data_IF_114606586698
#
_entry.id   IF_114606586698
#
_cell.length_a   1.000
_cell.length_b   1.000
_cell.length_c   1.000
_cell.angle_alpha   90.00
_cell.angle_beta   90.00
_cell.angle_gamma   90.00
#
_symmetry.space_group_name_H-M   'P 1'
#
loop_
_entity.id
_entity.type
_entity.pdbx_description
1 polymer ?
#
# COMPACT_ATOMS: atom_id res chain seq x y z
N UNK A 1 16.78 20.41 -24.00
CA UNK A 1 16.61 20.51 -22.37
C UNK A 1 15.52 19.76 -22.22
N UNK A 2 13.93 20.70 -22.36
CA UNK A 2 12.53 20.23 -22.11
C UNK A 2 12.50 18.90 -22.72
N UNK A 3 13.44 19.07 -24.10
CA UNK A 3 12.58 17.04 -24.60
C UNK A 3 12.82 15.65 -23.30
N UNK A 4 13.92 16.34 -22.85
CA UNK A 4 14.73 15.24 -22.12
C UNK A 4 14.19 14.61 -20.66
N UNK A 5 13.46 16.02 -20.29
CA UNK A 5 12.84 16.43 -19.50
C UNK A 5 10.99 15.59 -19.47
N UNK A 6 10.59 15.73 -20.15
CA UNK A 6 9.50 14.33 -20.79
C UNK A 6 9.56 13.19 -20.81
N UNK A 7 10.67 12.32 -21.13
CA UNK A 7 11.29 11.20 -21.39
C UNK A 7 11.23 10.31 -19.50
N UNK A 8 12.01 11.28 -18.99
CA UNK A 8 12.36 10.44 -17.60
C UNK A 8 11.19 10.61 -16.83
N UNK A 9 10.60 11.61 -16.82
CA UNK A 9 8.86 11.84 -16.04
C UNK A 9 8.69 10.48 -16.38
N UNK A 10 8.59 10.18 -17.67
CA UNK A 10 7.51 9.17 -18.45
C UNK A 10 8.06 7.80 -18.64
N UNK A 11 8.93 7.57 -17.73
CA UNK A 11 9.48 6.23 -17.37
C UNK A 11 9.22 5.56 -16.35
N UNK A 12 8.77 6.16 -15.12
CA UNK A 12 8.22 5.89 -14.54
C UNK A 12 6.75 5.88 -14.14
N UNK A 13 5.31 5.34 -12.96
CA UNK A 13 4.42 5.52 -13.19
C UNK A 13 4.07 5.52 -11.88
N UNK A 14 5.10 5.48 -10.82
CA UNK A 14 4.92 5.62 -9.35
C UNK A 14 4.64 7.03 -8.94
N UNK A 15 4.23 7.45 -7.96
CA UNK A 15 3.74 8.97 -7.81
C UNK A 15 4.86 9.88 -7.13
N UNK A 16 6.09 8.43 -6.25
CA UNK A 16 6.74 9.69 -5.17
C UNK A 16 8.01 9.35 -6.24
N UNK A 17 8.48 8.33 -6.89
CA UNK A 17 9.02 8.69 -8.44
C UNK A 17 9.23 9.67 -8.80
N UNK A 18 8.46 9.73 -9.85
CA UNK A 18 7.84 11.68 -10.52
C UNK A 18 7.88 12.41 -9.81
N UNK A 19 7.33 12.42 -8.70
CA UNK A 19 7.51 13.88 -7.63
C UNK A 19 8.90 14.03 -7.13
N UNK A 20 9.70 13.09 -7.22
CA UNK A 20 11.50 13.12 -6.79
C UNK A 20 11.81 14.07 -7.86
N UNK A 21 11.59 12.93 -9.17
CA UNK A 21 12.46 13.55 -10.49
C UNK A 21 11.89 14.94 -10.74
N UNK A 22 10.76 15.64 -11.00
CA UNK A 22 10.22 16.61 -11.16
C UNK A 22 10.64 17.33 -10.13
N UNK A 23 10.80 17.52 -8.59
CA UNK A 23 12.09 18.03 -7.61
C UNK A 23 13.31 18.42 -7.95
N UNK A 24 13.97 17.31 -8.18
CA UNK A 24 15.19 17.42 -8.11
C UNK A 24 15.85 17.63 -9.59
N UNK A 25 14.96 17.91 -10.67
CA UNK A 25 15.35 18.71 -11.84
C UNK A 25 15.23 20.18 -11.97
N UNK A 26 14.00 20.49 -11.09
CA UNK A 26 13.40 21.99 -10.89
C UNK A 26 14.98 22.48 -9.88
N UNK A 27 15.44 21.66 -8.66
CA UNK A 27 16.39 21.76 -7.43
C UNK A 27 17.60 22.26 -8.84
N UNK A 28 18.16 21.64 -9.70
CA UNK A 28 19.07 21.57 -10.32
C UNK A 28 19.35 22.08 -11.48
N UNK A 29 18.22 22.89 -11.70
CA UNK A 29 18.23 24.13 -12.83
C UNK A 29 18.28 25.09 -12.05
N UNK A 30 17.59 25.39 -11.13
CA UNK A 30 17.28 26.64 -10.28
C UNK A 30 18.25 26.99 -9.13
N UNK A 31 19.05 26.06 -8.96
CA UNK A 31 20.07 26.05 -7.68
C UNK A 31 19.16 25.71 -6.68
N UNK A 32 18.03 25.50 -6.17
CA UNK A 32 17.42 25.63 -5.17
C UNK A 32 17.89 25.32 -3.79
N UNK A 33 17.57 26.02 -2.55
CA UNK A 33 17.57 25.19 -1.25
C UNK A 33 16.04 24.73 -1.24
N UNK A 34 15.16 25.28 -1.13
CA UNK A 34 13.55 24.11 -1.07
C UNK A 34 12.87 24.42 -1.99
N UNK A 35 12.63 23.12 -2.18
CA UNK A 35 10.98 23.09 -2.93
C UNK A 35 10.34 21.83 -2.38
N UNK A 36 9.17 22.44 -2.56
CA UNK A 36 8.01 21.58 -2.31
C UNK A 36 6.58 21.16 -3.64
N UNK A 37 6.22 19.73 -3.29
CA UNK A 37 5.19 19.58 -4.36
C UNK A 37 3.77 19.34 -3.41
N UNK A 38 3.23 20.00 -3.27
CA UNK A 38 1.27 19.95 -2.80
C UNK A 38 0.68 18.87 -4.16
N UNK A 39 -0.01 18.12 -3.79
CA UNK A 39 -1.00 17.66 -4.04
C UNK A 39 -2.55 17.94 -3.32
N UNK A 40 -3.68 17.88 -4.24
CA UNK A 40 -5.12 17.77 -4.23
C UNK A 40 -5.67 16.50 -3.07
N UNK A 41 -5.63 17.17 -1.79
CA UNK A 41 -5.83 15.64 -1.04
C UNK A 41 -7.17 15.02 -1.08
N UNK A 42 -7.43 14.52 -0.25
CA UNK A 42 -9.18 13.31 -0.88
C UNK A 42 -9.90 14.37 0.11
N UNK A 43 -9.76 15.35 0.66
CA UNK A 43 -10.27 16.32 1.58
C UNK A 43 -10.42 17.18 0.61
N UNK A 44 -12.43 17.66 0.01
CA UNK A 44 -12.33 18.72 -1.21
C UNK A 44 -11.83 19.84 -0.48
N UNK A 45 -11.26 20.67 -1.57
CA UNK A 45 -10.75 22.07 -1.20
C UNK A 45 -9.42 21.94 -0.72
N UNK A 46 -8.97 21.33 -0.32
CA UNK A 46 -7.34 21.11 0.04
C UNK A 46 -6.26 20.53 -0.25
N UNK A 47 -5.01 20.83 0.06
CA UNK A 47 -3.51 20.70 -0.73
C UNK A 47 -3.07 19.51 0.75
N UNK A 48 -2.49 18.58 0.35
CA UNK A 48 -1.39 18.35 0.91
C UNK A 48 0.17 18.10 0.67
N UNK A 49 0.81 18.33 1.16
CA UNK A 49 2.33 18.30 0.86
C UNK A 49 2.87 16.85 1.04
N UNK A 50 3.65 16.15 -0.46
CA UNK A 50 3.32 15.19 -0.99
C UNK A 50 4.91 14.60 -0.97
N UNK A 51 5.68 15.66 -1.48
CA UNK A 51 7.07 15.77 -1.61
C UNK A 51 7.75 17.28 -1.26
N UNK A 52 9.35 17.24 -1.07
CA UNK A 52 9.43 18.36 -0.31
C UNK A 52 11.27 17.65 -0.41
N UNK A 53 11.86 19.43 -0.81
CA UNK A 53 13.82 19.10 -0.48
C UNK A 53 13.64 19.93 0.08
N UNK A 54 15.03 20.10 0.91
CA UNK A 54 15.96 20.77 1.72
C UNK A 54 14.83 21.38 2.98
N UNK A 55 13.52 20.80 3.46
CA UNK A 55 13.19 21.18 4.84
C UNK A 55 12.66 19.63 5.64
N UNK A 56 12.27 19.59 6.76
CA UNK A 56 12.33 18.49 7.57
C UNK A 56 10.86 17.51 7.15
N UNK A 57 10.79 16.75 7.34
CA UNK A 57 10.03 15.16 6.93
C UNK A 57 8.80 15.90 7.81
N UNK A 58 9.20 16.18 8.76
CA UNK A 58 7.55 16.43 9.47
C UNK A 58 6.72 17.30 8.85
N UNK A 59 6.83 17.95 7.85
CA UNK A 59 6.30 19.48 7.38
C UNK A 59 5.22 18.38 6.17
N UNK A 60 5.45 17.00 5.72
CA UNK A 60 4.21 16.00 4.99
C UNK A 60 3.02 15.76 5.47
N UNK A 61 3.14 16.48 6.54
CA UNK A 61 1.65 16.32 7.30
C UNK A 61 1.00 17.70 7.50
N UNK A 62 1.85 18.55 6.83
CA UNK A 62 1.18 20.08 6.77
C UNK A 62 -0.45 19.88 5.61
N UNK A 63 -1.43 20.04 5.67
CA UNK A 63 -2.26 20.37 5.07
C UNK A 63 -2.75 22.26 5.16
N UNK A 64 -3.36 22.17 3.86
CA UNK A 64 -3.17 23.46 3.18
C UNK A 64 -4.48 23.86 2.53
N UNK A 65 -5.83 24.65 3.33
CA UNK A 65 -7.25 25.02 2.33
C UNK A 65 -6.81 25.67 1.04
N UNK A 66 -7.57 25.36 -0.15
CA UNK A 66 -7.95 26.59 -1.05
C UNK A 66 -7.89 28.13 -0.07
N UNK A 67 -7.54 28.69 -0.73
CA UNK A 67 -7.50 30.52 -0.65
C UNK A 67 -6.26 30.68 0.16
N UNK A 68 -6.17 30.28 1.40
CA UNK A 68 -4.55 30.62 2.34
C UNK A 68 -4.30 29.33 2.87
N UNK A 69 -2.70 29.35 2.55
CA UNK A 69 -2.02 30.22 2.53
C UNK A 69 -1.55 30.68 0.95
N UNK A 70 -0.53 31.36 0.88
CA UNK A 70 0.07 31.39 -0.87
C UNK A 70 -0.61 30.04 -1.75
N UNK A 71 0.18 28.59 -1.48
CA UNK A 71 -0.47 27.38 -2.32
C UNK A 71 -1.67 27.32 -2.55
N UNK A 72 -2.62 27.77 -1.72
CA UNK A 72 -4.01 27.53 -1.14
C UNK A 72 -4.51 28.67 -2.27
N UNK A 73 -4.31 29.72 -2.21
CA UNK A 73 -4.53 31.23 -3.44
C UNK A 73 -3.93 30.44 -4.55
N UNK A 74 -3.05 30.17 -4.51
CA UNK A 74 -2.87 29.51 -6.10
C UNK A 74 -3.96 28.37 -6.66
N UNK A 75 -3.73 27.62 -5.87
CA UNK A 75 -4.63 26.32 -5.79
C UNK A 75 -6.22 27.18 -7.06
N UNK A 76 -6.68 28.12 -5.92
CA UNK A 76 -8.26 28.30 -5.54
C UNK A 76 -8.11 29.23 -7.21
N UNK A 77 -6.96 30.13 -7.08
CA UNK A 77 -7.28 31.16 -8.44
C UNK A 77 -6.91 30.82 -9.58
N UNK A 78 -5.87 29.20 -9.88
CA UNK A 78 -5.28 28.68 -10.76
C UNK A 78 -4.47 29.50 -11.74
N UNK A 79 -3.54 30.77 -10.93
CA UNK A 79 -2.85 31.93 -11.08
C UNK A 79 -1.16 31.32 -10.79
N UNK A 80 -0.76 31.39 -11.77
CA UNK A 80 1.10 31.38 -11.20
C UNK A 80 1.61 32.72 -10.09
N UNK A 81 2.50 32.54 -9.49
CA UNK A 81 3.08 33.59 -8.79
C UNK A 81 4.54 33.70 -8.55
N UNK A 82 5.18 34.80 -8.71
CA UNK A 82 6.28 35.00 -8.63
C UNK A 82 6.11 36.26 -7.62
N UNK A 83 6.61 36.19 -6.35
CA UNK A 83 7.57 37.11 -5.65
C UNK A 83 8.97 37.08 -5.51
N UNK A 84 9.04 38.55 -5.91
CA UNK A 84 10.60 38.99 -5.62
C UNK A 84 10.89 38.98 -4.11
N UNK A 85 9.73 39.72 -3.20
CA UNK A 85 9.87 40.12 -2.04
C UNK A 85 9.10 39.99 -1.58
N UNK A 86 8.23 39.07 -0.55
CA UNK A 86 7.20 39.08 0.44
C UNK A 86 6.70 40.15 1.24
N UNK A 87 7.94 40.45 2.24
CA UNK A 87 7.86 41.40 2.85
C UNK A 87 7.26 43.03 1.78
N UNK A 88 7.26 43.30 0.77
CA UNK A 88 6.84 44.17 0.11
C UNK A 88 5.58 43.76 -0.46
N UNK A 89 5.30 42.41 -0.71
CA UNK A 89 3.67 41.83 -1.94
C UNK A 89 3.03 42.27 -1.29
N UNK A 90 1.78 43.28 -1.72
CA UNK A 90 0.87 43.83 -0.85
C UNK A 90 -0.15 42.36 -0.94
N UNK A 91 -0.07 41.61 -1.66
CA UNK A 91 -0.90 40.39 -1.80
C UNK A 91 -0.30 39.70 -0.75
N UNK A 92 0.48 39.25 -0.41
CA UNK A 92 0.98 38.44 0.45
C UNK A 92 1.64 38.42 1.75
N UNK A 93 2.19 40.06 1.92
CA UNK A 93 2.98 40.82 3.36
C UNK A 93 1.77 40.46 4.60
N UNK A 94 0.46 40.25 4.70
CA UNK A 94 -0.25 39.90 5.41
C UNK A 94 -0.26 38.00 6.14
N UNK A 95 0.37 37.35 4.95
CA UNK A 95 0.22 36.08 5.10
C UNK A 95 1.26 34.99 5.54
N UNK A 96 2.78 35.37 5.52
CA UNK A 96 3.88 35.42 6.26
C UNK A 96 3.57 34.75 7.25
N UNK A 97 2.82 33.73 7.87
CA UNK A 97 3.04 32.89 9.16
C UNK A 97 4.09 32.41 9.52
N UNK A 98 5.33 32.75 10.21
CA UNK A 98 6.39 32.08 10.75
C UNK A 98 6.55 30.81 10.88
N UNK A 99 6.88 30.26 9.69
CA UNK A 99 7.66 28.71 9.54
C UNK A 99 8.94 28.74 8.77
N UNK A 100 9.13 29.51 7.65
CA UNK A 100 9.72 29.32 6.90
C UNK A 100 10.87 31.36 6.60
N UNK A 101 11.94 31.13 6.42
CA UNK A 101 12.01 32.50 5.76
C UNK A 101 12.57 32.31 4.82
N UNK A 102 11.64 32.87 3.68
CA UNK A 102 11.87 32.98 2.26
C UNK A 102 11.38 34.38 1.74
N UNK A 103 12.32 35.20 0.98
CA UNK A 103 11.90 36.32 0.98
C UNK A 103 11.32 36.40 -0.81
N UNK A 104 11.97 36.09 -1.42
CA UNK A 104 11.72 35.51 -2.90
C UNK A 104 11.06 34.36 -3.26
N UNK A 105 9.90 33.63 -3.67
CA UNK A 105 9.75 32.44 -4.03
C UNK A 105 8.83 32.57 -5.62
N UNK A 106 8.54 31.30 -6.24
CA UNK A 106 7.77 31.16 -7.24
C UNK A 106 6.90 29.98 -6.88
N UNK A 107 5.59 30.38 -7.27
CA UNK A 107 4.44 29.10 -6.90
C UNK A 107 3.83 28.82 -8.23
N UNK A 108 3.23 27.75 -8.97
CA UNK A 108 2.99 27.47 -9.92
C UNK A 108 1.71 26.29 -9.60
N UNK A 109 0.44 26.69 -10.12
CA UNK A 109 -0.42 25.79 -10.13
C UNK A 109 0.13 24.38 -11.11
N UNK A 110 -0.56 23.16 -11.26
CA UNK A 110 -0.62 22.41 -11.80
C UNK A 110 -1.91 22.07 -12.15
N UNK A 111 -2.22 22.03 -13.47
CA UNK A 111 -3.59 22.52 -14.23
C UNK A 111 -3.63 20.78 -15.23
N UNK A 112 -4.91 20.69 -15.02
CA UNK A 112 -4.95 19.40 -16.04
C UNK A 112 -6.68 19.92 -16.33
N UNK A 113 -6.62 19.77 -17.27
CA UNK A 113 -8.47 20.22 -18.48
C UNK A 113 -9.01 21.32 -17.39
N UNK A 114 -8.45 22.10 -17.46
CA UNK A 114 -8.64 23.00 -16.03
C UNK A 114 -9.08 22.99 -14.60
N UNK A 115 -8.78 21.74 -14.06
CA UNK A 115 -8.75 21.75 -12.57
C UNK A 115 -7.03 21.45 -12.20
N UNK A 116 -7.16 22.08 -11.02
CA UNK A 116 -6.33 22.20 -9.90
C UNK A 116 -6.15 20.59 -9.38
N UNK A 117 -4.57 19.74 -9.97
CA UNK A 117 -4.25 18.86 -9.26
C UNK A 117 -3.48 18.92 -7.95
N UNK A 118 -2.56 19.83 -8.15
CA UNK A 118 -1.30 20.46 -7.56
C UNK A 118 -0.95 21.58 -7.38
N UNK A 119 0.17 22.04 -6.66
CA UNK A 119 0.98 23.34 -6.48
C UNK A 119 2.13 22.91 -6.67
N UNK A 120 3.51 23.44 -7.03
CA UNK A 120 5.21 23.35 -7.23
C UNK A 120 5.38 24.57 -6.65
N UNK A 121 5.95 24.61 -5.05
CA UNK A 121 6.54 25.93 -4.51
C UNK A 121 8.33 25.98 -4.74
N UNK A 122 9.23 27.08 -5.22
CA UNK A 122 10.44 26.93 -4.83
C UNK A 122 10.47 28.39 -4.54
N UNK A 123 11.82 27.71 -3.79
CA UNK A 123 11.87 29.22 -2.33
C UNK A 123 12.93 29.17 -2.42
N UNK A 124 13.86 30.27 -1.72
CA UNK A 124 15.28 30.57 -1.98
C UNK A 124 15.89 29.93 -2.81
N UNK A 125 16.89 31.17 -3.69
CA UNK A 125 18.06 30.60 -4.84
C UNK A 125 19.00 30.25 -3.79
N UNK A 126 19.75 29.35 -3.63
CA UNK A 126 21.08 29.82 -3.20
C UNK A 126 22.07 30.66 -3.38
N UNK A 127 22.08 31.34 -4.24
CA UNK A 127 22.47 32.65 -4.80
C UNK A 127 22.06 33.70 -3.75
N UNK A 128 20.74 33.60 -3.19
CA UNK A 128 19.90 34.81 -2.59
C UNK A 128 19.81 35.61 -2.95
N UNK A 129 19.89 35.73 -4.54
CA UNK A 129 19.11 36.59 -5.12
C UNK A 129 17.55 36.18 -5.66
N UNK A 130 17.20 37.32 -5.45
CA UNK A 130 15.39 37.14 -6.38
C UNK A 130 15.39 36.47 -7.45
N UNK A 131 13.92 35.52 -6.93
CA UNK A 131 13.70 34.99 -8.76
C UNK A 131 13.53 35.62 -10.23
N UNK A 132 13.59 35.80 -11.27
CA UNK A 132 13.78 36.23 -12.26
C UNK A 132 12.60 35.92 -13.00
N UNK A 133 12.35 36.68 -14.07
CA UNK A 133 11.01 36.74 -15.19
C UNK A 133 11.75 35.07 -15.98
N UNK A 134 12.96 34.82 -16.00
CA UNK A 134 13.38 33.34 -16.75
C UNK A 134 13.15 32.57 -16.10
N UNK A 135 13.40 32.68 -14.72
CA UNK A 135 13.28 31.47 -14.04
C UNK A 135 11.39 30.99 -13.48
N UNK A 136 10.66 32.31 -13.48
CA UNK A 136 9.15 31.94 -13.57
C UNK A 136 8.56 31.32 -14.78
N UNK A 137 9.15 31.75 -16.37
CA UNK A 137 8.99 31.08 -17.54
C UNK A 137 9.30 29.52 -17.18
N UNK A 138 10.47 29.30 -16.67
CA UNK A 138 11.41 27.51 -16.85
C UNK A 138 10.46 27.05 -15.66
N UNK A 139 9.55 27.19 -14.66
CA UNK A 139 8.95 26.58 -13.70
C UNK A 139 7.47 26.52 -14.51
N UNK A 140 6.90 27.57 -14.99
CA UNK A 140 5.58 27.30 -15.78
C UNK A 140 5.54 26.88 -16.82
N UNK A 141 6.82 26.42 -17.41
CA UNK A 141 6.66 25.23 -18.72
C UNK A 141 7.17 24.08 -18.42
N UNK A 142 7.34 24.12 -17.31
CA UNK A 142 7.81 22.22 -16.41
C UNK A 142 6.44 21.81 -15.51
N UNK A 143 5.60 22.79 -15.04
CA UNK A 143 4.34 22.82 -14.63
C UNK A 143 3.34 21.43 -15.45
N UNK A 144 3.45 22.39 -16.43
CA UNK A 144 2.35 21.59 -17.68
C UNK A 144 2.69 19.99 -17.68
N UNK A 145 4.36 19.75 -17.94
CA UNK A 145 4.81 18.58 -17.49
C UNK A 145 4.51 17.44 -16.89
N UNK A 146 4.83 18.49 -15.45
CA UNK A 146 4.77 17.92 -14.10
C UNK A 146 3.28 16.93 -13.96
N UNK A 147 2.02 18.38 -14.06
CA UNK A 147 0.88 18.25 -14.27
C UNK A 147 0.19 16.32 -14.91
N UNK A 148 0.46 16.60 -16.00
CA UNK A 148 0.32 15.13 -16.74
C UNK A 148 1.04 14.10 -16.59
N UNK A 149 2.19 14.51 -16.24
CA UNK A 149 3.00 13.00 -15.20
C UNK A 149 2.44 12.48 -13.60
N UNK A 150 2.28 13.88 -13.15
CA UNK A 150 1.12 13.54 -11.36
C UNK A 150 0.15 12.38 -12.13
N UNK A 151 -0.58 13.16 -13.09
CA UNK A 151 -2.34 12.17 -13.15
C UNK A 151 -1.48 11.17 -13.64
N UNK A 152 -1.16 11.09 -14.91
CA UNK A 152 -0.80 9.79 -15.51
C UNK A 152 -0.41 8.70 -14.02
N UNK A 153 0.36 8.85 -13.27
CA UNK A 153 0.85 8.06 -11.96
C UNK A 153 -0.48 7.61 -11.01
N UNK A 154 -1.03 8.53 -11.11
CA UNK A 154 -2.34 9.07 -10.03
C UNK A 154 -3.45 8.03 -10.72
N UNK A 155 -3.62 8.04 -11.89
CA UNK A 155 -4.69 7.05 -13.00
C UNK A 155 -4.19 5.79 -13.02
N UNK A 156 -2.81 5.50 -12.83
CA UNK A 156 -2.43 4.25 -13.03
C UNK A 156 -2.63 3.66 -11.81
N UNK A 157 -2.03 3.98 -10.65
CA UNK A 157 -2.45 3.88 -8.86
C UNK A 157 -3.76 3.35 -8.91
N UNK A 158 -4.98 4.19 -9.51
CA UNK A 158 -6.23 4.13 -9.77
C UNK A 158 -6.70 2.54 -10.36
N UNK A 159 -5.80 2.71 -11.35
CA UNK A 159 -6.29 1.36 -12.26
C UNK A 159 -5.77 0.22 -11.52
N UNK A 160 -4.70 0.11 -10.74
CA UNK A 160 -3.85 -0.91 -10.03
C UNK A 160 -4.68 -1.04 -8.99
N UNK A 161 -5.55 0.03 -7.79
CA UNK A 161 -6.45 -0.46 -6.87
C UNK A 161 -7.55 -0.74 -7.35
N UNK A 162 -8.00 -0.74 -8.74
CA UNK A 162 -9.57 -1.07 -9.08
C UNK A 162 -9.33 -2.32 -9.68
N UNK A 163 -7.84 -3.04 -10.05
CA UNK A 163 -8.01 -4.31 -10.61
C UNK A 163 -8.04 -5.37 -9.48
N UNK A 164 -6.92 -4.56 -8.19
CA UNK A 164 -6.76 -5.36 -7.25
C UNK A 164 -8.14 -5.73 -6.69
N UNK A 165 -9.09 -4.68 -6.30
CA UNK A 165 -10.49 -4.66 -5.69
C UNK A 165 -11.73 -5.54 -6.71
N UNK A 166 -11.09 -5.76 -7.72
CA UNK A 166 -12.42 -6.54 -9.13
C UNK A 166 -11.68 -8.32 -8.45
N UNK A 167 -10.65 -8.59 -8.41
CA UNK A 167 -9.73 -9.75 -8.26
C UNK A 167 -10.22 -10.05 -6.54
N UNK A 168 -10.28 -9.44 -5.96
CA UNK A 168 -10.43 -9.58 -4.43
C UNK A 168 -11.81 -9.92 -4.31
N UNK A 169 -12.89 -9.52 -5.20
CA UNK A 169 -14.36 -9.46 -5.37
C UNK A 169 -14.33 -10.79 -5.50
N UNK A 170 -13.70 -10.99 -6.72
CA UNK A 170 -13.81 -12.64 -7.34
C UNK A 170 -13.29 -13.34 -6.37
N UNK A 171 -12.17 -13.50 -5.23
CA UNK A 171 -12.04 -14.50 -4.34
C UNK A 171 -12.77 -14.63 -3.46
N UNK A 172 -14.05 -13.43 -2.66
CA UNK A 172 -14.45 -13.57 -2.06
C UNK A 172 -16.19 -14.37 -2.45
N UNK A 173 -15.93 -14.11 -3.71
CA UNK A 173 -17.46 -15.34 -4.39
C UNK A 173 -17.16 -16.58 -4.81
N UNK A 174 -15.66 -16.70 -4.74
CA UNK A 174 -15.35 -18.16 -4.67
C UNK A 174 -15.34 -19.04 -3.35
N UNK A 175 -15.27 -18.29 -2.21
CA UNK A 175 -15.02 -18.13 -0.58
C UNK A 175 -16.34 -18.42 -0.41
N UNK A 176 -17.32 -17.49 -0.95
CA UNK A 176 -19.27 -17.84 -1.06
C UNK A 176 -19.38 -19.19 -1.45
N UNK A 177 -18.89 -19.73 -2.36
CA UNK A 177 -19.38 -20.87 -3.40
C UNK A 177 -18.46 -21.79 -2.37
N UNK A 178 -17.94 -21.78 -1.28
CA UNK A 178 -17.36 -23.07 -0.63
C UNK A 178 -17.81 -23.12 0.52
N UNK A 179 -18.56 -24.33 1.04
CA UNK A 179 -19.28 -24.55 1.70
C UNK A 179 -18.59 -23.77 3.81
N UNK A 180 -17.59 -23.40 3.73
CA UNK A 180 -17.27 -22.82 4.74
C UNK A 180 -16.93 -21.46 4.27
N UNK A 181 -17.62 -20.48 5.36
CA UNK A 181 -18.30 -19.23 5.77
C UNK A 181 -17.77 -18.16 5.12
N UNK A 182 -18.32 -17.26 4.64
CA UNK A 182 -18.32 -15.92 4.34
C UNK A 182 -17.28 -14.70 4.88
N UNK A 183 -16.86 -15.90 6.11
CA UNK A 183 -15.60 -15.28 7.20
C UNK A 183 -14.46 -15.98 7.21
N UNK A 184 -13.90 -16.78 6.55
CA UNK A 184 -12.90 -17.38 6.65
C UNK A 184 -11.48 -16.51 6.36
N UNK A 185 -11.71 -16.16 5.06
CA UNK A 185 -10.38 -14.99 4.87
C UNK A 185 -10.42 -13.62 5.56
N UNK A 186 -11.62 -13.43 6.17
CA UNK A 186 -11.59 -12.70 6.80
C UNK A 186 -11.19 -12.63 8.41
N UNK A 187 -11.16 -13.89 8.97
CA UNK A 187 -10.79 -14.00 10.49
C UNK A 187 -9.18 -14.42 9.90
N UNK A 188 -8.71 -14.97 9.31
CA UNK A 188 -7.43 -15.21 9.04
C UNK A 188 -6.68 -13.73 8.34
N UNK A 189 -7.07 -12.93 7.86
CA UNK A 189 -6.71 -11.70 7.75
C UNK A 189 -6.60 -10.89 9.04
N UNK A 190 -7.61 -11.38 9.89
CA UNK A 190 -7.64 -10.51 11.63
C UNK A 190 -6.46 -11.21 12.18
N UNK A 191 -6.29 -12.02 12.11
CA UNK A 191 -5.13 -12.80 13.43
C UNK A 191 -3.81 -12.50 12.54
N UNK A 192 -3.48 -12.77 11.22
CA UNK A 192 -2.41 -12.42 10.29
C UNK A 192 -1.74 -10.89 10.77
N UNK A 193 -2.61 -10.08 10.38
CA UNK A 193 -2.33 -8.69 10.49
C UNK A 193 -2.19 -8.75 12.23
N UNK A 194 -2.88 -8.71 12.95
CA UNK A 194 -2.39 -9.05 13.95
C UNK A 194 -1.18 -9.30 14.85
N UNK A 195 -1.09 -10.98 14.50
CA UNK A 195 0.45 -11.31 14.57
C UNK A 195 1.78 -10.48 13.71
N UNK A 196 1.18 -10.04 12.54
CA UNK A 196 2.52 -9.05 12.12
C UNK A 196 2.78 -7.43 12.81
N UNK A 197 1.67 -7.09 13.13
CA UNK A 197 2.07 -5.70 14.19
C UNK A 197 2.51 -6.54 15.46
N UNK A 198 2.26 -7.45 16.04
CA UNK A 198 3.24 -8.13 17.18
C UNK A 198 4.03 -8.31 17.19
N UNK A 199 4.91 -9.06 15.39
CA UNK A 199 6.33 -8.87 15.61
C UNK A 199 6.67 -7.97 15.36
N UNK A 200 6.29 -6.29 15.02
CA UNK A 200 6.40 -5.87 14.47
C UNK A 200 6.64 -5.34 13.00
N UNK A 201 6.38 -5.94 12.36
CA UNK A 201 6.29 -5.61 10.60
C UNK A 201 6.24 -4.27 10.24
N UNK A 202 6.52 -4.05 9.61
CA UNK A 202 6.29 -2.60 8.75
C UNK A 202 4.90 -2.71 8.29
N UNK A 203 4.09 -1.45 7.93
CA UNK A 203 2.73 -1.40 7.45
C UNK A 203 2.85 -2.29 5.91
N UNK A 204 3.15 -1.77 4.90
CA UNK A 204 3.63 -2.49 3.85
C UNK A 204 3.79 -4.24 4.00
N UNK A 205 4.74 -4.85 4.52
CA UNK A 205 5.15 -5.96 4.77
C UNK A 205 3.43 -6.60 5.20
N UNK A 206 2.73 -5.62 6.40
CA UNK A 206 1.16 -6.32 6.89
C UNK A 206 0.25 -6.39 5.96
N UNK A 207 0.20 -5.05 4.77
CA UNK A 207 -1.00 -4.96 3.47
C UNK A 207 -0.46 -6.32 3.03
N UNK A 208 0.60 -6.46 2.14
CA UNK A 208 0.96 -7.32 1.32
C UNK A 208 0.93 -9.02 2.31
N UNK A 209 0.38 -9.25 3.47
CA UNK A 209 0.14 -10.36 4.61
C UNK A 209 -1.39 -10.20 4.15
N UNK A 210 -2.28 -8.80 4.53
CA UNK A 210 -3.57 -8.91 4.33
C UNK A 210 -4.05 -9.56 2.99
N UNK A 211 -3.53 -9.00 2.07
CA UNK A 211 -3.77 -8.76 0.72
C UNK A 211 -3.56 -10.66 0.18
N UNK A 212 -2.50 -11.13 0.74
CA UNK A 212 -2.33 -12.23 0.64
C UNK A 212 -3.16 -13.30 1.31
N UNK A 213 -3.79 -13.03 2.59
CA UNK A 213 -5.12 -14.00 2.92
C UNK A 213 -5.97 -13.67 2.36
N UNK A 214 -6.42 -12.76 1.78
CA UNK A 214 -7.52 -12.67 0.97
C UNK A 214 -7.72 -13.43 -0.54
N UNK A 215 -6.60 -13.81 -0.80
CA UNK A 215 -6.03 -14.37 -2.51
C UNK A 215 -5.84 -15.20 -2.21
N UNK A 216 -5.07 -15.93 -1.18
CA UNK A 216 -4.38 -17.27 -1.25
C UNK A 216 -5.12 -18.34 -1.46
N UNK A 217 -6.37 -18.71 -1.51
CA UNK A 217 -7.36 -19.97 -1.82
C UNK A 217 -8.10 -20.00 -3.37
N UNK A 218 -7.47 -18.59 -3.82
CA UNK A 218 -8.16 -18.25 -5.03
C UNK A 218 -7.96 -19.46 -6.52
N UNK A 219 -7.29 -20.15 -6.09
CA UNK A 219 -6.63 -21.11 -7.02
C UNK A 219 -7.89 -22.47 -6.69
N UNK A 220 -8.52 -22.24 -5.61
CA UNK A 220 -9.71 -23.44 -5.66
C UNK A 220 -11.36 -23.29 -6.72
N UNK A 221 -11.08 -22.42 -7.39
CA UNK A 221 -11.88 -22.28 -8.40
C UNK A 221 -11.73 -23.24 -9.66
N UNK A 222 -10.28 -23.67 -9.93
CA UNK A 222 -10.33 -24.39 -10.75
C UNK A 222 -10.39 -26.19 -9.89
N UNK A 223 -10.88 -26.53 -9.01
CA UNK A 223 -11.24 -27.93 -8.18
C UNK A 223 -12.58 -27.88 -8.41
N UNK A 224 -12.44 -29.59 -8.91
CA UNK A 224 -14.34 -29.82 -9.16
C UNK A 224 -14.84 -29.66 -7.53
N UNK A 225 -16.26 -29.61 -7.47
CA UNK A 225 -17.18 -29.03 -6.78
C UNK A 225 -17.13 -30.51 -6.01
N UNK A 226 -17.01 -31.57 -6.71
CA UNK A 226 -17.30 -33.06 -6.06
C UNK A 226 -16.56 -33.34 -4.93
N UNK A 227 -14.88 -32.61 -4.99
CA UNK A 227 -13.83 -33.39 -4.28
C UNK A 227 -13.74 -32.26 -3.43
N UNK A 228 -14.20 -30.76 -3.92
CA UNK A 228 -14.14 -29.59 -2.60
C UNK A 228 -15.06 -29.86 -1.65
N UNK A 229 -16.25 -30.06 -2.42
CA UNK A 229 -17.43 -30.49 -1.09
C UNK A 229 -17.51 -32.19 -0.89
N UNK A 230 -16.36 -32.68 -0.92
CA UNK A 230 -16.68 -34.09 -0.71
C UNK A 230 -16.95 -34.58 0.95
N UNK A 231 -17.76 -35.43 1.48
CA UNK A 231 -18.53 -35.59 2.55
C UNK A 231 -17.52 -37.13 3.25
N UNK A 232 -16.39 -36.63 3.69
CA UNK A 232 -15.49 -37.80 3.35
C UNK A 232 -13.95 -37.87 3.27
N UNK A 233 -13.10 -38.73 3.20
CA UNK A 233 -11.62 -38.34 3.50
C UNK A 233 -11.25 -38.55 1.71
N UNK A 234 -10.43 -37.57 1.29
CA UNK A 234 -10.09 -37.62 0.07
C UNK A 234 -9.48 -38.79 -0.15
N UNK A 235 -9.18 -39.17 -1.56
CA UNK A 235 -8.24 -39.97 -2.36
C UNK A 235 -6.73 -39.26 -2.38
N UNK A 236 -5.23 -39.50 -2.19
CA UNK A 236 -4.24 -39.30 -2.24
C UNK A 236 -4.25 -38.31 -3.76
N UNK A 237 -5.03 -38.85 -4.85
CA UNK A 237 -5.59 -37.97 -6.40
C UNK A 237 -5.82 -36.94 -6.10
N UNK A 238 -7.34 -36.97 -4.99
CA UNK A 238 -7.98 -36.16 -5.02
C UNK A 238 -6.78 -35.25 -4.09
N UNK A 239 -6.40 -35.37 -2.97
CA UNK A 239 -5.85 -34.73 -2.14
C UNK A 239 -4.41 -33.52 -3.19
N UNK A 240 -3.75 -34.44 -4.00
CA UNK A 240 -2.43 -33.80 -4.58
C UNK A 240 -3.03 -32.64 -5.77
N UNK A 241 -5.11 -32.91 -5.64
CA UNK A 241 -5.45 -32.11 -6.84
C UNK A 241 -5.69 -30.52 -5.66
N UNK A 242 -6.27 -31.07 -4.84
CA UNK A 242 -6.07 -29.70 -3.51
C UNK A 242 -4.61 -28.79 -3.32
N UNK A 243 -3.87 -29.48 -3.07
CA UNK A 243 -2.45 -29.03 -3.04
C UNK A 243 -2.19 -27.89 -3.99
N UNK A 244 -2.55 -28.36 -5.05
CA UNK A 244 -2.36 -27.51 -6.37
C UNK A 244 -2.67 -25.74 -6.44
N UNK A 245 -3.89 -26.10 -5.72
CA UNK A 245 -4.67 -24.29 -5.68
C UNK A 245 -3.33 -23.09 -4.91
N UNK A 246 -2.56 -23.21 -4.17
CA UNK A 246 -1.37 -22.86 -3.83
C UNK A 246 -0.87 -22.03 -5.22
N UNK A 247 -0.27 -23.22 -6.26
CA UNK A 247 -0.07 -22.92 -7.13
C UNK A 247 -0.84 -21.64 -8.56
N UNK A 248 -2.17 -22.46 -8.31
CA UNK A 248 -2.86 -21.84 -8.89
C UNK A 248 -3.03 -20.59 -9.02
N UNK A 249 -3.49 -20.14 -7.63
CA UNK A 249 -3.72 -18.56 -7.29
C UNK A 249 -2.89 -18.08 -7.43
N UNK A 250 -1.54 -18.62 -7.45
CA UNK A 250 -0.17 -17.40 -7.67
C UNK A 250 -0.83 -17.68 -9.38
N UNK A 251 -0.74 -18.48 -10.14
CA UNK A 251 -0.85 -18.03 -11.57
C UNK A 251 -1.74 -17.40 -11.99
N UNK A 252 -2.95 -17.74 -11.52
CA UNK A 252 -4.07 -16.42 -11.41
C UNK A 252 -3.61 -14.97 -11.49
N UNK A 253 -2.82 -14.33 -10.02
CA UNK A 253 -2.40 -13.51 -9.87
C UNK A 253 -1.14 -13.48 -10.44
N UNK A 254 -0.43 -13.61 -11.88
CA UNK A 254 1.10 -13.43 -11.76
C UNK A 254 0.63 -12.49 -12.86
N UNK A 255 -0.31 -12.38 -13.89
CA UNK A 255 -0.22 -11.16 -14.51
C UNK A 255 0.10 -9.65 -13.81
N UNK A 256 -0.68 -9.64 -12.80
CA UNK A 256 -0.98 -8.32 -11.45
C UNK A 256 0.74 -8.15 -11.05
N UNK A 257 1.50 -7.94 -11.96
CA UNK A 257 2.81 -7.49 -11.51
C UNK A 257 3.03 -6.72 -10.32
N UNK A 258 2.18 -5.87 -9.78
CA UNK A 258 2.17 -5.13 -8.35
C UNK A 258 2.24 -6.38 -7.30
N UNK A 259 1.68 -7.49 -7.38
CA UNK A 259 1.59 -8.40 -6.21
C UNK A 259 2.84 -9.08 -6.35
N UNK A 260 4.03 -8.96 -6.82
CA UNK A 260 4.85 -9.77 -6.37
C UNK A 260 4.84 -10.23 -4.71
N UNK A 261 5.12 -9.65 -4.13
CA UNK A 261 5.15 -10.29 -2.69
C UNK A 261 4.13 -10.50 -2.24
N UNK A 262 3.28 -10.53 -2.75
CA UNK A 262 1.55 -10.92 -2.23
C UNK A 262 1.64 -12.46 -2.95
N UNK A 263 2.23 -12.84 -4.10
CA UNK A 263 2.35 -14.13 -4.96
C UNK A 263 3.22 -15.07 -4.23
N UNK A 264 4.54 -14.31 -3.98
CA UNK A 264 5.32 -15.64 -2.70
C UNK A 264 4.55 -16.03 -1.56
N UNK A 265 3.74 -15.64 -0.78
CA UNK A 265 3.03 -15.16 0.66
C UNK A 265 2.20 -16.65 0.05
N UNK A 266 1.31 -16.01 -1.36
CA UNK A 266 0.37 -17.47 -1.43
C UNK A 266 0.73 -18.61 -2.19
N UNK A 267 2.53 -18.45 -2.79
CA UNK A 267 2.34 -19.84 -3.13
C UNK A 267 2.91 -20.82 -1.52
N UNK A 268 3.31 -19.96 -0.75
CA UNK A 268 4.39 -20.37 0.10
C UNK A 268 3.22 -20.34 1.78
N UNK A 269 1.97 -20.51 1.43
CA UNK A 269 1.00 -20.59 2.87
C UNK A 269 1.37 -21.65 3.38
N UNK A 270 0.96 -23.12 2.56
CA UNK A 270 1.55 -23.99 3.08
C UNK A 270 2.05 -24.94 3.20
N UNK A 271 3.53 -24.11 3.00
CA UNK A 271 4.94 -24.71 3.25
C UNK A 271 5.06 -25.06 4.88
N UNK A 272 5.77 -25.95 5.81
CA UNK A 272 6.31 -26.27 6.95
C UNK A 272 7.56 -25.92 7.06
N UNK A 273 7.23 -25.04 8.90
CA UNK A 273 8.95 -24.89 9.44
C UNK A 273 9.38 -25.81 9.04
N UNK A 274 9.29 -27.65 8.79
CA UNK A 274 10.35 -28.33 9.01
C UNK A 274 10.77 -29.06 7.54
N UNK A 275 10.14 -28.59 6.78
CA UNK A 275 10.52 -28.34 5.08
C UNK A 275 9.45 -29.77 4.71
N UNK A 276 8.80 -30.22 5.40
CA UNK A 276 7.87 -30.93 5.00
C UNK A 276 6.15 -30.45 4.59
N UNK A 277 6.19 -29.51 4.04
CA UNK A 277 5.33 -28.64 3.07
C UNK A 277 5.20 -28.64 2.01
N UNK A 278 4.20 -27.95 0.93
CA UNK A 278 4.11 -27.61 0.16
C UNK A 278 4.07 -26.61 -0.33
N UNK A 279 4.24 -26.15 -1.70
CA UNK A 279 4.43 -27.22 -3.13
C UNK A 279 5.82 -27.32 -3.23
N UNK A 280 7.13 -26.30 -2.29
CA UNK A 280 8.53 -26.73 -2.73
C UNK A 280 8.89 -27.32 -1.67
N UNK A 281 8.72 -27.43 -0.25
CA UNK A 281 9.34 -28.05 0.91
C UNK A 281 10.12 -26.91 1.21
N UNK A 282 10.09 -25.54 1.38
CA UNK A 282 10.69 -24.74 2.45
C UNK A 282 10.75 -24.95 3.13
N UNK A 283 11.99 -25.01 4.17
CA UNK A 283 12.34 -25.17 5.37
C UNK A 283 13.10 -23.97 6.17
N UNK A 284 12.29 -23.85 7.13
CA UNK A 284 12.34 -22.59 8.26
C UNK A 284 12.07 -21.38 7.85
N UNK A 285 13.60 -20.35 8.25
CA UNK A 285 13.36 -19.15 7.68
C UNK A 285 13.56 -18.71 6.69
N UNK A 286 13.73 -20.13 5.42
CA UNK A 286 13.58 -19.38 4.18
C UNK A 286 12.18 -19.66 3.32
N UNK A 287 11.45 -19.77 4.36
CA UNK A 287 10.03 -19.41 3.70
C UNK A 287 9.44 -18.13 4.22
N UNK A 288 9.28 -16.91 3.75
CA UNK A 288 8.77 -15.83 3.55
C UNK A 288 7.89 -15.72 5.27
N UNK A 289 8.23 -14.85 6.38
CA UNK A 289 7.64 -14.30 7.05
C UNK A 289 5.97 -14.67 7.30
N UNK A 290 5.64 -13.40 6.36
CA UNK A 290 4.07 -13.45 5.44
C UNK A 290 3.44 -15.15 5.43
N UNK A 291 3.90 -16.07 4.69
CA UNK A 291 3.31 -17.38 4.64
C UNK A 291 3.20 -17.85 5.89
N UNK A 292 4.60 -17.77 6.67
CA UNK A 292 4.97 -18.74 8.19
C UNK A 292 3.35 -17.90 8.84
N UNK A 293 3.12 -16.54 9.17
CA UNK A 293 2.06 -16.54 9.50
C UNK A 293 0.60 -16.35 9.01
N UNK A 294 0.98 -16.37 7.91
CA UNK A 294 -0.65 -17.13 6.77
C UNK A 294 -0.99 -18.82 7.77
N UNK A 295 -0.15 -19.79 7.48
CA UNK A 295 -0.17 -20.54 7.80
C UNK A 295 -0.53 -21.20 9.41
N UNK A 296 -0.52 -20.08 10.14
CA UNK A 296 -0.85 -20.42 11.86
C UNK A 296 -2.13 -19.62 11.56
N UNK A 297 -2.55 -18.25 11.13
CA UNK A 297 -3.90 -17.73 11.01
C UNK A 297 -4.77 -19.06 10.21
N UNK A 298 -4.42 -19.52 9.29
CA UNK A 298 -5.59 -20.45 8.36
C UNK A 298 -5.61 -22.03 9.21
N UNK A 299 -4.42 -22.21 9.61
CA UNK A 299 -4.40 -23.59 10.06
C UNK A 299 -5.61 -23.15 11.68
N UNK A 300 -5.90 -22.20 12.44
CA UNK A 300 -6.34 -22.05 13.35
C UNK A 300 -7.84 -21.68 13.23
N UNK A 301 -8.09 -20.82 12.26
CA UNK A 301 -9.44 -20.75 11.71
C UNK A 301 -9.98 -22.02 11.53
N UNK A 302 -9.16 -22.64 10.70
CA UNK A 302 -9.26 -24.25 10.08
C UNK A 302 -9.69 -25.14 11.16
N UNK A 303 -9.00 -25.06 12.50
CA UNK A 303 -9.41 -26.12 13.62
C UNK A 303 -10.69 -25.36 14.57
N UNK A 304 -10.76 -24.19 14.75
CA UNK A 304 -12.29 -23.72 15.02
C UNK A 304 -13.47 -23.52 14.40
N UNK A 305 -13.63 -23.59 13.09
CA UNK A 305 -14.37 -23.86 11.98
C UNK A 305 -15.30 -25.22 12.21
N UNK A 306 -16.47 -25.37 11.85
CA UNK A 306 -17.32 -26.70 12.12
C UNK A 306 -16.93 -26.75 10.59
N UNK A 307 -16.66 -28.19 9.45
CA UNK A 307 -16.78 -28.47 8.85
C UNK A 307 -17.55 -29.91 8.77
N UNK A 308 -18.09 -30.15 7.18
CA UNK A 308 -19.05 -31.32 7.05
C UNK A 308 -18.38 -32.92 7.32
N UNK A 309 -17.14 -33.07 7.68
CA UNK A 309 -16.83 -34.52 8.73
C UNK A 309 -15.65 -34.07 9.78
N UNK A 310 -16.12 -32.82 10.32
CA UNK A 310 -15.17 -33.12 11.54
C UNK A 310 -16.38 -31.74 12.70
N UNK A 311 -16.50 -31.76 13.60
CA UNK A 311 -16.51 -30.86 14.73
C UNK A 311 -15.68 -29.43 15.12
N UNK A 312 -15.54 -28.45 14.79
CA UNK A 312 -14.80 -27.37 15.30
C UNK A 312 -14.33 -27.76 16.61
N UNK A 313 -12.51 -27.59 16.71
CA UNK A 313 -12.00 -27.76 18.49
C UNK A 313 -12.55 -26.42 18.96
N UNK A 314 -12.28 -26.34 20.55
CA UNK A 314 -12.55 -25.01 20.94
C UNK A 314 -11.11 -24.43 20.95
N UNK A 315 -11.27 -23.03 21.00
CA UNK A 315 -9.80 -22.17 21.33
C UNK A 315 -9.11 -22.74 21.92
N UNK A 316 -8.80 -23.44 23.05
CA UNK A 316 -8.21 -24.22 23.83
C UNK A 316 -7.15 -24.94 23.40
N UNK A 317 -7.89 -26.00 22.53
CA UNK A 317 -7.44 -27.44 21.33
C UNK A 317 -6.48 -26.94 20.81
N UNK A 318 -7.29 -25.64 19.89
CA UNK A 318 -6.91 -24.91 18.61
C UNK A 318 -5.37 -24.42 19.16
N UNK A 319 -5.09 -23.81 19.97
CA UNK A 319 -4.23 -23.21 20.96
C UNK A 319 -3.21 -24.22 21.28
N UNK A 320 -3.80 -24.88 21.88
CA UNK A 320 -2.17 -26.66 22.59
C UNK A 320 -1.78 -27.15 21.36
N UNK A 321 -2.73 -27.64 20.01
CA UNK A 321 -2.30 -28.09 18.56
C UNK A 321 -1.08 -27.27 18.22
N UNK A 322 -1.44 -25.81 18.23
CA UNK A 322 -0.52 -25.00 17.63
C UNK A 322 1.00 -25.07 18.29
N UNK A 323 0.61 -25.17 20.24
CA UNK A 323 1.78 -25.47 20.31
C UNK A 323 2.26 -26.42 20.18
N UNK A 324 1.76 -27.60 20.11
CA UNK A 324 2.20 -29.30 19.89
C UNK A 324 2.95 -29.34 18.54
N UNK A 325 2.24 -28.38 17.69
CA UNK A 325 3.24 -28.32 16.28
C UNK A 325 4.41 -27.23 16.26
N UNK A 326 4.44 -26.48 17.07
CA UNK A 326 5.51 -25.26 17.06
C UNK A 326 6.71 -26.12 16.84
N UNK A 327 7.93 -25.22 15.85
CA UNK A 327 8.85 -25.62 15.47
C UNK A 327 8.77 -27.07 14.56
N UNK A 328 7.34 -27.92 14.06
CA UNK A 328 7.73 -28.67 13.06
C UNK A 328 6.97 -28.16 11.78
N UNK A 329 5.85 -28.17 12.76
CA UNK A 329 4.51 -27.58 11.20
C UNK A 329 4.93 -25.64 11.00
N UNK A 330 4.41 -25.59 12.02
CA UNK A 330 4.96 -23.89 12.45
C UNK A 330 5.91 -23.14 13.28
N UNK A 331 6.35 -22.24 12.90
CA UNK A 331 7.56 -21.22 13.16
C UNK A 331 7.11 -20.85 14.61
N UNK A 332 7.93 -21.60 15.64
CA UNK A 332 8.25 -21.32 16.92
C UNK A 332 7.85 -19.68 17.51
N UNK A 333 8.17 -18.49 16.49
CA UNK A 333 8.31 -16.87 16.91
C UNK A 333 6.47 -16.79 16.13
N UNK A 334 6.41 -17.36 15.42
CA UNK A 334 4.70 -16.83 14.63
C UNK A 334 3.96 -17.09 16.02
N UNK A 335 3.88 -18.55 16.09
CA UNK A 335 3.25 -19.39 17.55
C UNK A 335 2.93 -18.53 18.80
N UNK A 336 4.74 -18.02 18.77
CA UNK A 336 5.00 -17.22 20.32
C UNK A 336 4.01 -15.73 20.01
N UNK A 337 3.79 -15.23 18.93
CA UNK A 337 3.37 -13.71 18.80
C UNK A 337 1.66 -14.05 19.09
N UNK A 338 0.93 -15.24 17.99
CA UNK A 338 0.17 -15.73 18.09
C UNK A 338 -0.77 -15.72 19.47
N UNK A 339 -0.03 -16.30 20.08
CA UNK A 339 -0.21 -16.43 22.13
C UNK A 339 -0.24 -14.99 22.42
N UNK A 340 0.84 -14.04 22.05
CA UNK A 340 1.18 -12.71 22.80
C UNK A 340 -0.71 -11.77 22.53
N UNK A 341 -0.89 -12.00 21.00
CA UNK A 341 -1.98 -11.40 20.57
C UNK A 341 -3.25 -11.42 21.33
N UNK A 342 -3.48 -13.01 21.84
CA UNK A 342 -4.74 -13.83 22.64
C UNK A 342 -4.34 -12.84 23.45
N UNK A 343 -3.69 -12.83 24.59
CA UNK A 343 -3.40 -12.43 25.67
C UNK A 343 -4.17 -10.85 25.82
N UNK A 344 -3.50 -10.41 24.67
CA UNK A 344 -3.78 -8.72 24.64
C UNK A 344 -4.66 -8.04 24.37
N UNK A 345 -5.74 -9.41 23.98
CA UNK A 345 -6.76 -8.76 23.22
C UNK A 345 -7.95 -10.01 23.72
N UNK A 346 -9.42 -9.16 24.00
CA UNK A 346 -10.37 -10.17 23.67
C UNK A 346 -10.62 -10.39 22.51
N UNK A 347 -10.08 -10.75 21.46
CA UNK A 347 -10.61 -11.66 19.90
C UNK A 347 -11.26 -12.50 20.03
N UNK A 348 -11.15 -13.32 21.44
CA UNK A 348 -12.11 -14.71 20.68
C UNK A 348 -13.08 -13.92 21.15
N UNK A 349 -13.80 -13.14 22.28
CA UNK A 349 -14.89 -12.88 22.29
C UNK A 349 -15.72 -11.95 21.10
N UNK A 350 -14.77 -10.94 20.01
CA UNK A 350 -15.17 -10.86 18.93
C UNK A 350 -15.08 -11.53 17.94
N UNK A 351 -14.93 -12.94 17.70
CA UNK A 351 -15.50 -13.95 16.96
C UNK A 351 -16.63 -14.80 16.86
N UNK A 352 -17.37 -14.38 18.10
CA UNK A 352 -18.37 -15.54 18.60
C UNK A 352 -19.54 -14.27 18.24
N UNK A 353 -19.18 -12.83 17.91
CA UNK A 353 -20.35 -11.89 17.38
C UNK A 353 -21.03 -11.57 16.62
N UNK A 354 -20.48 -12.15 15.35
CA UNK A 354 -20.52 -11.75 13.82
C UNK A 354 -21.26 -12.96 13.34
#
# INVERSE_FOLDING_TARGET
MLYSVGLDILSTLKLDEVLQIIVDRVCAVLELEICSVLLVDKEPGSLKIRFVRGLENEIKNTKIKFGEPISGWVAEHKEPVLVADIETDLRFRKRNQEKYYTHSFISVPLVIRGEVIGVINVNNKRSRLPFTENDFRFIRGIANEAAIAVENAQLYASLEDTYLRTVMALASAIDAKDHYTKTHSEHVTKFATAMAREMGLCEKEIKEIEQACQLHDLGKIGIQDSILNKPGQLTPEEWDEIKLHSLKSAEILRPLSFLGGVIELVEQHHERYDGKGYPFGIKGENIKVGARIIAVADSFDAMTTDRPYRRAFTDEEAIKELKNCSGTQFDPKVVEAFLKVLEKTDMLNTLHQA
#
